data_IF_916436648120
#
_entry.id   IF_916436648120
#
_cell.length_a   1.000
_cell.length_b   1.000
_cell.length_c   1.000
_cell.angle_alpha   90.00
_cell.angle_beta   90.00
_cell.angle_gamma   90.00
#
_symmetry.space_group_name_H-M   'P 1'
#
loop_
_entity.id
_entity.type
_entity.pdbx_description
1 polymer ?
#
# COMPACT_ATOMS: atom_id res chain seq x y z
N UNK A 1 -30.84 -28.33 -2.52
CA UNK A 1 -29.99 -27.25 -3.17
C UNK A 1 -28.42 -28.04 -2.99
N UNK A 2 -27.38 -28.52 -3.50
CA UNK A 2 -26.11 -28.99 -2.95
C UNK A 2 -25.39 -27.99 -3.12
N UNK A 3 -25.28 -28.03 -1.61
CA UNK A 3 -23.98 -26.72 -1.41
C UNK A 3 -22.56 -27.04 -1.86
N UNK A 4 -22.07 -26.73 -3.02
CA UNK A 4 -20.70 -26.53 -3.47
C UNK A 4 -20.28 -25.95 -2.48
N UNK A 5 -18.71 -26.39 -1.87
CA UNK A 5 -17.77 -25.89 -0.98
C UNK A 5 -16.75 -26.16 -1.70
N UNK A 6 -15.35 -25.13 -2.02
CA UNK A 6 -13.97 -25.42 -2.38
C UNK A 6 -13.20 -26.61 -1.34
N UNK A 7 -13.19 -27.85 -1.75
CA UNK A 7 -12.22 -28.66 -1.24
C UNK A 7 -11.06 -27.94 -0.35
N UNK A 8 -11.02 -28.59 0.92
CA UNK A 8 -10.30 -27.73 1.18
C UNK A 8 -10.80 -26.96 2.69
N UNK A 9 -11.76 -26.04 2.36
CA UNK A 9 -12.29 -25.00 3.11
C UNK A 9 -13.88 -25.36 3.27
N UNK A 10 -14.11 -24.48 4.46
CA UNK A 10 -15.37 -24.25 4.32
C UNK A 10 -16.51 -23.34 3.87
N UNK A 11 -15.52 -22.64 2.55
CA UNK A 11 -16.11 -21.32 2.20
C UNK A 11 -17.17 -21.69 0.78
N UNK A 12 -18.21 -21.20 0.92
CA UNK A 12 -19.22 -21.23 -0.28
C UNK A 12 -19.38 -20.06 -0.62
N UNK A 13 -18.91 -20.19 -1.77
CA UNK A 13 -19.04 -19.16 -3.14
C UNK A 13 -20.07 -18.18 -3.52
N UNK A 14 -21.39 -18.69 -4.19
CA UNK A 14 -22.41 -18.02 -3.84
C UNK A 14 -22.94 -17.10 -2.32
N UNK A 15 -22.45 -17.91 -1.53
CA UNK A 15 -23.18 -17.11 0.02
C UNK A 15 -22.20 -16.15 0.20
N UNK A 16 -21.01 -16.35 -0.22
CA UNK A 16 -20.01 -15.34 0.50
C UNK A 16 -20.04 -14.00 -0.24
N UNK A 17 -20.27 -14.68 -1.74
CA UNK A 17 -20.61 -13.59 -3.07
C UNK A 17 -21.61 -12.38 -2.15
N UNK A 18 -23.15 -12.92 -1.60
CA UNK A 18 -24.33 -12.84 -1.76
C UNK A 18 -24.23 -12.23 -0.57
N UNK A 19 -23.13 -12.27 0.57
CA UNK A 19 -22.71 -11.69 1.62
C UNK A 19 -22.08 -10.32 1.59
N UNK A 20 -21.25 -10.87 0.63
CA UNK A 20 -20.48 -9.62 0.41
C UNK A 20 -21.09 -8.08 -0.34
N UNK A 21 -21.86 -8.44 -1.47
CA UNK A 21 -22.82 -7.45 -2.08
C UNK A 21 -24.07 -6.91 -1.09
N UNK A 22 -24.71 -7.81 -0.03
CA UNK A 22 -25.05 -6.68 1.12
C UNK A 22 -24.52 -6.11 2.03
N UNK A 23 -23.25 -6.50 2.17
CA UNK A 23 -22.02 -5.46 2.80
C UNK A 23 -21.95 -4.33 2.40
N UNK A 24 -21.43 -4.11 1.11
CA UNK A 24 -21.42 -2.78 0.08
C UNK A 24 -22.48 -2.28 0.10
N UNK A 25 -24.06 -2.75 0.00
CA UNK A 25 -24.82 -2.41 0.07
C UNK A 25 -25.42 -1.57 1.37
N UNK A 26 -25.11 -1.81 2.75
CA UNK A 26 -25.57 -1.72 3.88
C UNK A 26 -24.79 -0.78 5.16
N UNK A 27 -23.47 -0.69 4.06
CA UNK A 27 -22.28 -0.39 5.21
C UNK A 27 -22.50 1.40 5.20
N UNK A 28 -22.34 1.82 6.52
CA UNK A 28 -22.96 3.00 6.37
C UNK A 28 -21.65 3.61 7.34
N UNK A 29 -20.90 4.57 7.38
CA UNK A 29 -19.70 5.17 8.03
C UNK A 29 -20.58 6.04 9.45
N UNK A 30 -19.86 6.41 10.16
CA UNK A 30 -19.93 6.84 11.61
C UNK A 30 -20.34 8.55 10.89
N UNK A 31 -20.86 9.56 11.83
CA UNK A 31 -20.88 10.85 10.83
C UNK A 31 -19.76 11.55 11.39
N UNK A 32 -19.04 11.10 11.93
CA UNK A 32 -16.98 11.76 12.51
C UNK A 32 -16.11 10.75 11.80
N UNK A 33 -16.50 9.85 11.36
CA UNK A 33 -15.47 9.42 9.85
C UNK A 33 -15.92 9.77 8.87
N UNK A 34 -17.13 9.49 8.07
CA UNK A 34 -17.74 10.34 7.24
C UNK A 34 -17.56 11.98 6.99
N UNK A 35 -16.92 12.57 8.20
CA UNK A 35 -16.72 14.06 7.98
C UNK A 35 -15.44 14.01 7.73
N UNK A 36 -14.53 13.27 8.37
CA UNK A 36 -12.42 12.71 7.98
C UNK A 36 -12.64 12.27 6.58
N UNK A 37 -13.34 11.65 6.05
CA UNK A 37 -13.48 11.07 4.75
C UNK A 37 -14.04 12.31 3.61
N UNK A 38 -15.26 13.21 3.68
CA UNK A 38 -15.26 13.76 3.36
C UNK A 38 -16.61 13.27 2.76
N UNK A 39 -17.19 12.71 3.18
CA UNK A 39 -18.51 11.53 2.17
C UNK A 39 -19.42 12.16 3.08
N UNK A 40 -20.72 11.79 2.16
CA UNK A 40 -21.93 11.92 2.57
C UNK A 40 -22.52 10.88 3.48
N UNK A 41 -22.80 10.89 4.98
CA UNK A 41 -22.93 9.87 5.92
C UNK A 41 -24.78 9.14 5.31
N UNK A 42 -25.06 9.89 4.63
CA UNK A 42 -26.48 9.74 4.44
C UNK A 42 -26.83 8.57 3.21
N UNK A 43 -25.58 8.19 2.28
CA UNK A 43 -25.45 6.92 1.53
C UNK A 43 -24.47 6.06 1.39
N UNK A 44 -24.75 4.67 1.36
CA UNK A 44 -23.78 3.47 1.48
C UNK A 44 -22.25 4.22 1.25
N UNK A 45 -20.83 3.96 2.38
CA UNK A 45 -19.81 4.29 2.14
C UNK A 45 -19.13 4.12 0.62
N UNK A 46 -19.40 2.13 0.62
CA UNK A 46 -18.74 1.86 -0.35
C UNK A 46 -19.42 2.39 -2.20
N UNK A 47 -20.69 2.92 -1.86
CA UNK A 47 -21.26 3.03 -3.32
C UNK A 47 -20.88 4.04 -3.71
N UNK A 48 -20.47 4.96 -2.50
CA UNK A 48 -19.69 6.67 -2.92
C UNK A 48 -18.39 6.16 -3.63
N UNK A 49 -17.54 5.17 -3.16
CA UNK A 49 -16.38 4.75 -3.59
C UNK A 49 -16.57 4.26 -5.08
N UNK A 50 -17.18 3.43 -5.05
CA UNK A 50 -17.77 2.70 -6.41
C UNK A 50 -18.07 4.25 -7.47
N UNK A 51 -18.77 5.02 -7.42
CA UNK A 51 -19.21 5.74 -8.13
C UNK A 51 -17.45 7.05 -8.10
N UNK A 52 -16.64 7.08 -6.57
CA UNK A 52 -15.44 7.65 -7.25
C UNK A 52 -14.50 7.00 -7.64
N UNK A 53 -14.71 5.78 -7.74
CA UNK A 53 -13.63 4.80 -8.56
C UNK A 53 -14.46 4.86 -10.29
N UNK A 54 -15.77 5.11 -10.44
CA UNK A 54 -15.69 5.30 -11.57
C UNK A 54 -15.41 6.59 -12.38
N UNK A 55 -15.93 7.66 -11.64
CA UNK A 55 -15.39 8.87 -12.05
C UNK A 55 -13.66 9.25 -12.79
N UNK A 56 -12.71 8.10 -11.48
CA UNK A 56 -11.46 8.87 -11.30
C UNK A 56 -10.46 7.28 -12.90
N UNK A 57 -11.45 6.20 -12.92
CA UNK A 57 -11.33 5.29 -13.62
C UNK A 57 -10.50 4.54 -13.22
N UNK A 58 -9.88 4.22 -12.01
CA UNK A 58 -8.93 3.85 -10.90
C UNK A 58 -9.52 2.66 -10.39
N UNK A 59 -9.54 1.21 -11.39
CA UNK A 59 -10.57 0.04 -10.43
C UNK A 59 -10.41 -0.96 -9.56
N UNK A 60 -9.47 0.11 -8.19
CA UNK A 60 -9.16 -0.65 -6.63
C UNK A 60 -10.17 -0.29 -5.84
N UNK A 61 -10.70 -0.73 -5.46
CA UNK A 61 -11.60 -1.01 -4.22
C UNK A 61 -10.94 -1.06 -2.66
N UNK A 62 -10.59 -0.31 -2.02
CA UNK A 62 -9.64 -0.36 -0.54
C UNK A 62 -10.77 -0.99 0.32
N UNK A 63 -11.13 -1.72 1.35
CA UNK A 63 -11.67 -2.36 2.12
C UNK A 63 -10.76 -2.47 3.20
N UNK A 64 -11.68 -2.02 4.58
CA UNK A 64 -11.01 -1.71 5.84
C UNK A 64 -11.58 -3.41 6.34
N UNK A 65 -10.75 -4.53 6.84
CA UNK A 65 -11.34 -5.13 7.27
C UNK A 65 -12.52 -5.28 8.55
N UNK A 66 -12.10 -4.16 9.50
CA UNK A 66 -12.84 -3.16 10.62
C UNK A 66 -14.38 -3.20 10.32
N UNK A 67 -14.49 -2.96 9.10
CA UNK A 67 -15.90 -2.43 8.74
C UNK A 67 -16.82 -3.89 8.39
N UNK A 68 -15.70 -4.61 7.87
CA UNK A 68 -16.68 -6.67 7.43
C UNK A 68 -16.86 -6.92 8.46
N UNK A 69 -15.86 -6.41 9.94
CA UNK A 69 -15.98 -6.99 11.18
C UNK A 69 -17.60 -6.56 11.86
N UNK A 70 -17.50 -5.57 11.77
CA UNK A 70 -18.70 -4.87 12.20
C UNK A 70 -20.19 -5.65 11.97
N UNK A 71 -20.26 -6.07 10.72
CA UNK A 71 -21.74 -6.60 10.10
C UNK A 71 -21.29 -7.77 10.08
N UNK A 72 -20.33 -8.79 9.61
CA UNK A 72 -20.15 -10.17 9.68
C UNK A 72 -18.69 -10.70 9.65
N UNK A 73 -18.50 -11.20 11.48
CA UNK A 73 -17.44 -11.87 11.50
C UNK A 73 -17.06 -13.18 10.85
N UNK A 74 -18.10 -14.10 10.78
CA UNK A 74 -17.87 -15.01 9.57
C UNK A 74 -17.39 -14.62 8.56
N UNK A 75 -17.42 -13.92 8.01
CA UNK A 75 -16.60 -13.72 6.40
C UNK A 75 -15.57 -13.17 6.91
N UNK A 76 -15.06 -12.36 8.11
CA UNK A 76 -14.15 -11.76 8.21
C UNK A 76 -12.74 -13.00 8.74
N UNK A 77 -13.94 -14.28 9.56
CA UNK A 77 -12.91 -14.92 9.50
C UNK A 77 -12.25 -16.06 8.39
N UNK A 78 -13.24 -16.15 7.84
CA UNK A 78 -12.86 -16.95 6.43
C UNK A 78 -12.14 -15.82 5.24
N UNK A 79 -11.61 -14.58 4.88
CA UNK A 79 -10.89 -14.07 4.84
C UNK A 79 -9.98 -14.17 5.47
N UNK A 80 -9.54 -14.08 7.01
CA UNK A 80 -7.91 -14.58 7.36
C UNK A 80 -8.08 -15.60 6.93
N UNK A 81 -8.50 -16.77 7.08
CA UNK A 81 -7.78 -18.61 6.83
C UNK A 81 -8.24 -18.79 5.40
N UNK A 82 -8.55 -18.58 4.78
CA UNK A 82 -8.92 -18.55 3.11
C UNK A 82 -8.65 -17.14 2.19
N UNK A 83 -7.62 -16.14 2.25
CA UNK A 83 -7.66 -14.92 1.30
C UNK A 83 -7.65 -15.37 0.03
N UNK A 84 -6.97 -17.07 -0.24
CA UNK A 84 -6.59 -16.81 -1.90
C UNK A 84 -7.86 -16.65 -2.68
N UNK A 85 -9.28 -17.94 -1.98
CA UNK A 85 -10.10 -18.21 -2.02
C UNK A 85 -11.10 -17.15 -2.05
N UNK A 86 -11.08 -16.76 -1.52
CA UNK A 86 -12.25 -15.00 -0.58
C UNK A 86 -11.69 -13.54 -1.48
N UNK A 87 -10.70 -13.69 -1.60
CA UNK A 87 -10.26 -12.28 -2.49
C UNK A 87 -10.73 -12.56 -4.13
N UNK A 88 -10.66 -13.19 -4.64
CA UNK A 88 -11.26 -13.38 -5.65
C UNK A 88 -12.96 -13.55 -5.89
N UNK A 89 -12.80 -13.78 -4.94
CA UNK A 89 -15.08 -13.84 -4.71
C UNK A 89 -15.22 -12.16 -4.67
N UNK A 90 -14.62 -11.56 -3.80
CA UNK A 90 -14.93 -10.17 -3.48
C UNK A 90 -14.68 -9.29 -4.61
N UNK A 91 -13.59 -10.11 -5.72
CA UNK A 91 -13.64 -9.26 -6.93
C UNK A 91 -14.84 -9.49 -8.01
N UNK A 92 -15.08 -10.79 -7.88
CA UNK A 92 -16.59 -11.25 -8.89
C UNK A 92 -17.69 -10.52 -8.62
N UNK A 93 -17.49 -10.63 -6.90
CA UNK A 93 -19.07 -9.76 -6.66
C UNK A 93 -18.76 -8.26 -6.56
N UNK A 94 -17.55 -7.71 -6.00
CA UNK A 94 -17.74 -5.89 -7.02
C UNK A 94 -17.84 -5.96 -8.18
N UNK A 95 -17.22 -6.55 -9.21
CA UNK A 95 -17.76 -6.31 -10.76
C UNK A 95 -19.07 -6.38 -11.09
N UNK A 96 -19.83 -7.96 -10.38
CA UNK A 96 -21.39 -8.02 -10.62
C UNK A 96 -21.82 -6.66 -10.56
N UNK A 97 -21.63 -5.97 -9.13
CA UNK A 97 -22.02 -5.01 -8.55
C UNK A 97 -22.19 -3.78 -9.48
N UNK A 98 -21.44 -3.77 -9.68
CA UNK A 98 -20.46 -2.57 -10.57
C UNK A 98 -21.22 -2.76 -11.92
N UNK A 99 -21.17 -3.66 -12.78
CA UNK A 99 -22.22 -3.68 -13.94
C UNK A 99 -23.93 -3.75 -13.78
N UNK A 100 -24.00 -3.77 -12.63
CA UNK A 100 -25.63 -3.95 -12.46
C UNK A 100 -25.46 -1.94 -12.11
N UNK A 101 -25.24 -1.59 -11.52
CA UNK A 101 -25.22 -0.02 -11.35
C UNK A 101 -24.76 0.57 -12.89
N UNK A 102 -23.94 0.58 -13.36
CA UNK A 102 -23.47 1.05 -14.47
C UNK A 102 -23.39 -0.04 -16.00
N UNK A 103 -24.87 -0.06 -16.34
CA UNK A 103 -24.72 -0.94 -17.63
C UNK A 103 -24.51 -1.13 -18.97
N UNK A 104 -24.18 0.27 -19.11
CA UNK A 104 -23.40 1.23 -20.52
C UNK A 104 -22.04 1.07 -20.20
N UNK A 105 -21.06 0.64 -19.07
CA UNK A 105 -19.26 1.17 -19.23
C UNK A 105 -19.07 -0.01 -19.36
N UNK A 106 -18.17 -0.21 -20.16
CA UNK A 106 -17.01 -1.59 -20.09
C UNK A 106 -15.60 -0.87 -19.42
N UNK A 107 -15.34 -1.07 -18.40
CA UNK A 107 -13.41 -1.41 -17.38
C UNK A 107 -13.01 -2.19 -18.58
N UNK A 108 -11.40 -1.24 -18.68
CA UNK A 108 -10.85 -2.46 -19.25
C UNK A 108 -10.08 -3.38 -18.50
N UNK A 109 -10.32 -3.08 -17.27
CA UNK A 109 -9.51 -3.47 -16.36
C UNK A 109 -10.57 -3.61 -14.93
N UNK A 110 -10.60 -5.36 -15.06
CA UNK A 110 -11.40 -5.39 -13.55
C UNK A 110 -11.31 -5.09 -12.20
N UNK A 111 -11.99 -4.65 -11.82
CA UNK A 111 -11.92 -3.82 -9.85
C UNK A 111 -11.27 -4.64 -9.07
N UNK A 112 -10.01 -4.67 -8.25
CA UNK A 112 -9.55 -5.37 -7.59
C UNK A 112 -9.99 -5.13 -6.18
N UNK A 113 -10.28 -5.85 -5.07
CA UNK A 113 -10.26 -5.61 -3.93
C UNK A 113 -9.35 -5.63 -3.15
N UNK A 114 -8.80 -4.56 -2.19
CA UNK A 114 -7.65 -4.49 -1.26
C UNK A 114 -8.09 -4.80 0.33
N UNK A 115 -8.43 -5.63 0.58
CA UNK A 115 -8.69 -5.61 1.92
C UNK A 115 -7.63 -5.39 2.83
N UNK A 116 -7.39 -4.20 3.75
CA UNK A 116 -6.72 -3.65 4.93
C UNK A 116 -6.87 -3.59 6.15
N UNK A 117 -5.76 -3.39 7.03
CA UNK A 117 -6.32 -3.31 8.24
C UNK A 117 -7.12 -4.25 9.50
N UNK A 118 -5.93 -6.14 9.14
CA UNK A 118 -6.42 -6.79 9.98
C UNK A 118 -6.45 -6.88 11.36
N UNK A 119 -7.15 -7.21 12.38
CA UNK A 119 -7.04 -6.95 13.44
C UNK A 119 -5.62 -8.06 14.22
N UNK A 120 -5.14 -9.10 13.14
CA UNK A 120 -4.23 -9.65 13.56
C UNK A 120 -2.64 -9.44 13.13
N UNK A 121 -2.43 -8.21 14.11
CA UNK A 121 -1.35 -7.56 14.14
C UNK A 121 -0.21 -8.61 14.71
N UNK A 122 0.55 -9.06 13.99
CA UNK A 122 1.96 -9.86 14.59
C UNK A 122 2.73 -9.20 14.36
N UNK A 123 3.60 -8.98 15.30
CA UNK A 123 5.40 -8.66 15.37
C UNK A 123 6.29 -9.73 14.37
N UNK A 124 7.29 -9.13 13.31
CA UNK A 124 8.16 -9.89 12.56
C UNK A 124 8.56 -11.45 13.06
N UNK A 125 8.75 -10.84 14.15
CA UNK A 125 9.31 -12.28 15.02
C UNK A 125 8.51 -13.19 15.69
N UNK A 126 6.94 -13.11 15.49
CA UNK A 126 5.98 -13.82 15.78
C UNK A 126 5.71 -14.31 15.05
N UNK A 127 5.72 -14.40 14.02
CA UNK A 127 5.47 -15.11 12.76
C UNK A 127 5.61 -16.66 12.94
N UNK A 128 4.24 -17.42 12.84
CA UNK A 128 4.29 -18.95 13.11
C UNK A 128 4.02 -19.84 12.18
N UNK A 129 4.28 -21.22 11.71
CA UNK A 129 4.10 -21.38 10.86
C UNK A 129 2.29 -21.76 10.89
N UNK A 130 1.52 -21.98 11.70
CA UNK A 130 0.46 -21.73 11.52
C UNK A 130 -0.47 -20.73 10.67
N UNK A 131 0.61 -19.59 10.41
CA UNK A 131 -0.13 -18.52 9.79
C UNK A 131 0.05 -18.89 7.86
N UNK A 132 0.98 -19.63 7.68
CA UNK A 132 1.08 -20.15 6.26
C UNK A 132 0.03 -19.98 5.56
N UNK A 133 -0.52 -19.20 4.37
CA UNK A 133 -1.93 -18.91 3.67
C UNK A 133 -2.97 -17.94 3.77
N UNK A 134 -2.65 -17.85 5.67
CA UNK A 134 -3.61 -16.73 6.17
C UNK A 134 -3.25 -15.66 6.04
N UNK A 135 -3.35 -14.48 5.92
CA UNK A 135 -3.41 -12.99 5.86
C UNK A 135 -3.27 -12.51 7.24
N UNK A 136 -2.28 -11.92 6.87
CA UNK A 136 -1.31 -11.06 7.93
C UNK A 136 -1.09 -9.68 8.01
N UNK A 137 -1.02 -8.81 9.05
CA UNK A 137 -0.55 -7.59 9.01
C UNK A 137 0.43 -7.08 9.71
N UNK A 138 1.83 -6.94 8.77
CA UNK A 138 3.28 -6.44 9.64
C UNK A 138 2.85 -4.91 9.88
N UNK A 139 4.00 -4.23 10.41
CA UNK A 139 4.32 -2.92 10.36
C UNK A 139 6.36 -3.01 10.01
N UNK A 140 6.53 -1.84 9.04
CA UNK A 140 7.94 -2.34 9.31
C UNK A 140 8.42 -0.94 8.37
N UNK A 141 9.68 -0.84 8.92
CA UNK A 141 10.71 0.20 7.61
C UNK A 141 10.64 -0.66 6.41
N UNK A 142 11.16 0.05 5.25
CA UNK A 142 11.78 -0.50 4.22
C UNK A 142 12.83 -0.04 4.11
N UNK A 143 13.93 -1.25 3.84
CA UNK A 143 15.59 -0.86 3.25
C UNK A 143 15.75 -1.10 2.37
N UNK A 144 15.60 -1.81 1.35
CA UNK A 144 15.17 -2.12 0.33
C UNK A 144 14.57 -2.24 -0.65
N UNK A 145 14.07 -1.73 -1.98
CA UNK A 145 13.53 -2.15 -3.23
C UNK A 145 14.88 -2.68 -4.32
N UNK A 146 14.22 -3.91 -4.46
CA UNK A 146 14.96 -4.24 -5.76
C UNK A 146 14.22 -3.84 -7.68
N UNK A 147 14.74 -3.80 -8.68
CA UNK A 147 14.26 -3.46 -9.49
C UNK A 147 13.24 -4.50 -9.86
N UNK A 148 12.34 -3.78 -11.30
CA UNK A 148 10.96 -4.36 -11.54
C UNK A 148 11.94 -5.92 -12.04
N UNK A 149 10.84 -7.06 -11.82
CA UNK A 149 11.27 -7.86 -12.55
C UNK A 149 9.79 -8.27 -13.33
N UNK A 150 9.98 -8.53 -14.54
CA UNK A 150 9.22 -9.63 -15.10
C UNK A 150 8.27 -10.84 -14.87
N UNK A 151 7.00 -11.39 -14.55
CA UNK A 151 6.54 -12.47 -14.51
C UNK A 151 5.55 -12.70 -14.98
N UNK A 152 6.11 -13.63 -16.16
CA UNK A 152 5.25 -14.39 -17.07
C UNK A 152 3.51 -14.53 -16.96
N UNK A 153 2.46 -14.36 -17.61
CA UNK A 153 1.09 -14.25 -17.23
C UNK A 153 0.93 -15.22 -17.71
N UNK A 154 1.13 -15.47 -19.26
CA UNK A 154 0.57 -15.94 -20.58
C UNK A 154 1.75 -16.53 -21.59
N UNK A 155 1.97 -17.52 -21.97
CA UNK A 155 3.28 -17.66 -22.80
C UNK A 155 2.35 -17.72 -24.49
N UNK A 156 3.10 -17.21 -24.85
CA UNK A 156 2.92 -17.24 -26.58
C UNK A 156 3.49 -18.36 -27.12
N UNK A 157 2.93 -19.35 -27.96
CA UNK A 157 3.72 -20.53 -28.53
C UNK A 157 3.46 -20.15 -30.31
N UNK A 158 4.69 -20.34 -30.89
CA UNK A 158 4.36 -20.97 -32.34
C UNK A 158 5.03 -21.76 -32.70
N UNK A 159 4.10 -22.81 -33.52
CA UNK A 159 4.81 -23.62 -34.64
C UNK A 159 5.47 -23.80 -35.89
N UNK A 160 7.05 -24.00 -35.21
CA UNK A 160 8.22 -23.72 -36.49
C UNK A 160 7.58 -24.39 -38.30
N UNK A 161 6.62 -25.52 -38.42
CA UNK A 161 6.18 -25.76 -39.51
C UNK A 161 5.10 -25.02 -39.81
N UNK A 162 4.02 -24.76 -39.53
CA UNK A 162 2.76 -24.23 -39.57
C UNK A 162 2.50 -22.54 -39.50
N UNK A 163 3.38 -21.70 -38.75
CA UNK A 163 3.10 -20.71 -37.98
C UNK A 163 1.74 -20.82 -37.50
N UNK A 164 1.33 -21.72 -36.81
CA UNK A 164 -0.34 -21.68 -35.90
C UNK A 164 0.73 -21.29 -34.37
N UNK A 165 -0.37 -20.23 -34.03
CA UNK A 165 0.25 -19.92 -32.98
C UNK A 165 -0.93 -20.20 -31.65
N UNK A 166 -0.79 -19.85 -30.30
CA UNK A 166 -1.54 -20.57 -29.38
C UNK A 166 -1.06 -19.80 -28.42
N UNK A 167 -2.42 -19.24 -27.36
CA UNK A 167 -1.40 -18.55 -26.06
C UNK A 167 -2.12 -19.51 -24.81
N UNK A 168 -1.27 -19.53 -24.07
CA UNK A 168 -1.82 -21.03 -22.93
C UNK A 168 -1.10 -19.99 -21.99
N UNK A 169 -2.15 -19.98 -20.53
CA UNK A 169 -2.25 -19.12 -19.17
C UNK A 169 -1.25 -19.96 -18.55
N UNK A 170 -0.99 -19.19 -17.44
CA UNK A 170 -0.39 -20.11 -16.49
C UNK A 170 -0.41 -20.21 -15.62
N UNK A 171 -1.06 -21.75 -14.89
CA UNK A 171 -1.08 -22.43 -13.97
C UNK A 171 -0.49 -22.33 -12.73
N UNK A 172 -0.24 -21.84 -11.95
CA UNK A 172 -0.02 -22.08 -10.72
C UNK A 172 1.11 -22.36 -10.92
N UNK A 173 1.94 -21.29 -11.17
CA UNK A 173 3.97 -21.25 -11.85
C UNK A 173 4.29 -22.41 -12.94
N UNK A 174 3.24 -23.26 -13.48
CA UNK A 174 3.72 -24.14 -13.87
C UNK A 174 3.24 -23.65 -15.86
N UNK A 175 3.79 -23.40 -16.88
CA UNK A 175 3.93 -23.43 -18.03
C UNK A 175 3.27 -24.82 -18.52
N UNK A 176 2.77 -24.31 -19.29
CA UNK A 176 2.28 -26.31 -19.98
C UNK A 176 2.50 -25.80 -21.54
N UNK A 177 3.48 -26.66 -22.12
CA UNK A 177 3.70 -26.59 -23.72
C UNK A 177 2.63 -27.58 -23.88
N UNK A 178 2.30 -27.02 -25.20
CA UNK A 178 0.81 -28.03 -26.07
C UNK A 178 1.74 -28.58 -26.75
N UNK A 179 1.68 -30.29 -26.60
CA UNK A 179 2.36 -31.19 -27.67
C UNK A 179 2.32 -31.21 -28.61
N UNK A 180 1.16 -31.10 -29.16
CA UNK A 180 0.69 -31.11 -30.35
C UNK A 180 -0.08 -29.66 -31.54
N UNK A 181 0.30 -29.45 -32.36
CA UNK A 181 0.06 -28.50 -32.84
C UNK A 181 -1.76 -28.88 -33.87
N UNK A 182 -2.66 -28.11 -33.42
CA UNK A 182 -3.98 -28.42 -33.71
C UNK A 182 -4.21 -28.44 -35.23
N UNK A 183 -3.48 -27.11 -36.27
CA UNK A 183 -3.25 -27.44 -37.65
C UNK A 183 -2.57 -28.45 -38.25
N UNK A 184 -1.34 -28.48 -37.99
CA UNK A 184 -0.26 -29.82 -38.51
C UNK A 184 -0.32 -31.11 -37.86
N UNK A 185 -1.16 -31.19 -36.99
CA UNK A 185 -1.00 -32.96 -35.90
C UNK A 185 0.71 -32.88 -35.95
N UNK A 186 1.15 -31.88 -36.31
CA UNK A 186 2.94 -32.54 -35.77
C UNK A 186 3.26 -32.37 -34.09
N UNK A 187 3.72 -33.36 -33.96
CA UNK A 187 4.30 -33.74 -32.13
C UNK A 187 5.45 -32.64 -31.78
N UNK A 188 5.50 -31.98 -30.76
CA UNK A 188 7.04 -31.35 -30.14
C UNK A 188 7.20 -30.11 -30.99
N UNK A 189 6.47 -29.62 -31.93
CA UNK A 189 6.60 -28.63 -32.55
C UNK A 189 6.68 -26.98 -32.79
N UNK A 190 6.52 -26.94 -31.37
CA UNK A 190 5.99 -25.70 -30.71
C UNK A 190 6.78 -24.79 -30.13
N UNK A 191 7.03 -23.85 -30.34
CA UNK A 191 8.60 -22.69 -29.55
C UNK A 191 7.70 -21.45 -29.00
N UNK A 192 8.43 -21.06 -27.59
CA UNK A 192 7.66 -20.03 -26.77
C UNK A 192 8.83 -18.87 -27.33
N UNK A 193 7.85 -18.13 -27.73
CA UNK A 193 8.31 -16.84 -28.80
C UNK A 193 8.22 -15.69 -27.02
N UNK A 194 8.46 -15.29 -26.83
CA UNK A 194 9.17 -14.74 -25.30
C UNK A 194 8.59 -13.21 -25.12
N UNK A 195 9.12 -12.61 -26.43
CA UNK A 195 8.34 -10.98 -26.96
C UNK A 195 7.12 -10.89 -27.47
N UNK A 196 6.12 -12.01 -27.62
CA UNK A 196 4.88 -11.78 -27.89
C UNK A 196 3.57 -12.55 -26.13
N UNK A 197 4.79 -12.80 -25.24
CA UNK A 197 4.28 -13.17 -23.95
C UNK A 197 3.56 -12.04 -23.39
N UNK A 198 2.57 -12.21 -22.50
CA UNK A 198 2.25 -11.33 -21.32
C UNK A 198 2.84 -11.52 -20.12
N UNK A 199 3.46 -10.22 -19.60
CA UNK A 199 4.25 -10.46 -18.34
C UNK A 199 3.39 -9.42 -17.64
N UNK A 200 3.58 -9.80 -16.43
CA UNK A 200 2.98 -9.03 -15.21
C UNK A 200 4.36 -8.33 -14.68
N UNK A 201 4.40 -7.08 -13.46
CA UNK A 201 5.46 -6.99 -12.75
C UNK A 201 5.11 -7.11 -11.67
N UNK A 202 6.32 -7.55 -10.86
CA UNK A 202 6.79 -8.46 -9.33
C UNK A 202 8.24 -7.32 -9.22
N UNK A 203 7.94 -7.32 -7.78
CA UNK A 203 9.34 -6.47 -7.24
C UNK A 203 9.08 -7.08 -5.51
N UNK A 204 10.30 -7.33 -5.21
CA UNK A 204 10.82 -7.84 -3.91
C UNK A 204 11.50 -6.22 -3.06
N UNK A 205 10.71 -6.29 -1.75
CA UNK A 205 10.72 -5.31 -0.92
C UNK A 205 11.15 -5.94 0.22
N UNK A 206 12.44 -5.55 1.10
CA UNK A 206 12.83 -5.87 2.15
C UNK A 206 12.20 -5.04 3.16
N UNK A 207 11.29 -5.39 4.05
CA UNK A 207 10.69 -4.62 5.41
C UNK A 207 11.78 -5.16 6.39
N UNK A 208 11.82 -4.01 7.26
CA UNK A 208 12.22 -4.15 8.23
C UNK A 208 11.35 -3.94 10.23
N UNK A 209 11.90 -4.60 11.01
CA UNK A 209 10.85 -4.47 11.75
C UNK A 209 11.10 -3.09 12.80
N UNK A 210 10.14 -2.02 13.07
CA UNK A 210 10.33 -1.18 13.54
C UNK A 210 11.24 -0.95 14.61
N UNK A 211 12.16 0.23 15.29
CA UNK A 211 12.88 -0.02 16.25
C UNK A 211 11.91 0.12 17.54
N UNK A 212 10.73 0.88 17.85
CA UNK A 212 9.73 0.71 18.84
C UNK A 212 9.11 -0.90 19.26
N UNK A 213 9.22 -2.13 18.60
CA UNK A 213 8.87 -2.72 18.63
C UNK A 213 10.10 -3.97 18.93
N UNK A 214 11.18 -3.49 18.34
CA UNK A 214 12.65 -4.13 19.32
C UNK A 214 12.42 -4.58 20.55
N UNK A 215 12.56 -6.03 21.26
CA UNK A 215 13.44 -6.22 22.20
C UNK A 215 15.05 -5.82 22.42
N UNK A 216 15.36 -5.42 23.68
CA UNK A 216 16.39 -4.83 24.17
C UNK A 216 17.62 -6.08 23.95
N UNK A 217 18.50 -5.43 23.10
CA UNK A 217 20.14 -6.17 22.79
C UNK A 217 19.75 -7.09 21.61
N UNK A 218 18.53 -6.80 20.58
CA UNK A 218 18.37 -8.07 19.62
C UNK A 218 18.85 -6.97 17.97
N UNK A 219 19.57 -7.49 17.20
CA UNK A 219 19.36 -7.06 15.85
C UNK A 219 17.81 -7.21 15.01
N UNK A 220 17.46 -6.39 14.30
CA UNK A 220 16.02 -6.14 14.07
C UNK A 220 16.13 -7.28 12.92
N UNK A 221 14.91 -7.68 13.10
CA UNK A 221 14.64 -8.91 11.74
C UNK A 221 14.05 -8.41 10.48
N UNK A 222 14.49 -8.97 9.37
CA UNK A 222 13.78 -8.50 7.58
C UNK A 222 13.07 -9.44 7.75
N UNK A 223 11.98 -9.08 7.22
CA UNK A 223 11.28 -9.86 6.05
C UNK A 223 11.22 -9.53 4.68
N UNK A 224 11.32 -10.32 3.40
CA UNK A 224 11.03 -10.02 2.28
C UNK A 224 9.38 -10.45 2.11
N UNK A 225 9.10 -9.61 1.45
CA UNK A 225 8.01 -9.31 0.72
C UNK A 225 7.85 -8.91 -0.61
N UNK A 226 6.98 -9.56 -1.49
CA UNK A 226 6.62 -9.12 -2.75
C UNK A 226 5.81 -8.39 -2.70
N UNK A 227 6.02 -7.36 -3.74
CA UNK A 227 4.74 -6.99 -4.62
C UNK A 227 4.37 -6.77 -6.16
N UNK A 228 3.20 -7.05 -6.54
CA UNK A 228 2.43 -7.53 -7.78
C UNK A 228 2.07 -6.08 -8.26
N UNK A 229 2.00 -5.91 -9.98
CA UNK A 229 1.27 -4.62 -10.76
C UNK A 229 1.69 -3.39 -10.27
N UNK A 230 0.42 -3.34 -9.89
CA UNK A 230 0.00 -1.55 -9.29
C UNK A 230 0.59 -1.42 -7.95
N UNK A 231 1.40 -1.88 -7.47
CA UNK A 231 1.88 -1.84 -6.12
C UNK A 231 3.28 -1.86 -6.16
N UNK A 232 3.69 -1.93 -7.32
CA UNK A 232 4.92 -2.31 -7.74
C UNK A 232 5.32 -0.92 -7.29
N UNK A 233 6.97 -0.26 -7.10
CA UNK A 233 7.46 1.26 -6.91
C UNK A 233 6.75 1.89 -5.68
N UNK A 234 5.17 1.75 -5.06
CA UNK A 234 4.75 1.83 -4.47
C UNK A 234 5.10 2.32 -3.00
N UNK A 235 5.81 2.13 -2.47
CA UNK A 235 6.93 2.05 -1.37
C UNK A 235 7.88 2.53 -1.63
N UNK A 236 9.05 3.93 -1.23
CA UNK A 236 10.82 3.60 -1.61
C UNK A 236 11.38 3.48 -0.11
N UNK A 237 12.55 3.09 0.16
CA UNK A 237 13.25 3.14 0.75
C UNK A 237 13.50 4.14 1.78
N UNK A 238 13.19 3.88 3.06
CA UNK A 238 13.18 4.86 3.75
C UNK A 238 11.60 4.85 4.89
N UNK A 239 10.57 4.17 4.09
CA UNK A 239 9.36 4.96 4.62
C UNK A 239 8.81 3.91 5.66
N UNK A 240 8.01 4.00 6.51
CA UNK A 240 7.33 3.74 7.00
C UNK A 240 5.97 3.25 7.01
N UNK A 241 5.59 1.54 6.26
CA UNK A 241 4.90 0.68 6.17
C UNK A 241 4.21 0.20 6.69
N UNK A 242 3.01 -0.11 6.89
CA UNK A 242 2.10 -1.06 7.02
C UNK A 242 1.36 -1.97 6.06
N UNK A 243 1.99 -3.07 5.96
CA UNK A 243 1.79 -4.38 4.85
C UNK A 243 0.66 -5.64 5.02
N UNK A 244 -0.40 -5.14 4.56
CA UNK A 244 -1.44 -6.31 4.68
C UNK A 244 -1.37 -7.47 3.53
N UNK A 245 -1.31 -8.59 3.60
CA UNK A 245 -0.67 -9.77 2.69
C UNK A 245 -0.60 -11.33 3.49
N UNK A 246 -0.86 -11.77 2.00
CA UNK A 246 -0.56 -13.75 2.59
C UNK A 246 0.81 -13.99 2.72
N UNK A 247 0.68 -14.95 3.98
CA UNK A 247 2.00 -15.10 4.63
C UNK A 247 2.27 -16.81 3.45
N UNK A 248 3.30 -16.47 2.52
CA UNK A 248 3.36 -17.85 2.02
C UNK A 248 4.59 -18.68 1.78
N UNK A 249 4.90 -20.12 1.93
CA UNK A 249 6.31 -20.97 2.10
C UNK A 249 6.27 -21.46 0.98
N UNK A 250 7.58 -20.75 0.77
CA UNK A 250 7.89 -21.63 -1.30
C UNK A 250 9.04 -22.75 -0.48
N UNK A 251 9.19 -23.89 -1.36
CA UNK A 251 10.37 -24.87 -1.25
C UNK A 251 11.41 -24.76 -1.83
N UNK A 252 12.74 -24.77 -1.45
CA UNK A 252 14.18 -24.31 -1.73
C UNK A 252 14.79 -25.14 -2.54
N UNK A 253 14.95 -25.81 -3.83
CA UNK A 253 15.83 -27.08 -4.24
C UNK A 253 17.43 -27.18 -3.50
N UNK A 254 17.74 -28.06 -3.29
CA UNK A 254 19.18 -28.26 -2.61
C UNK A 254 20.15 -27.75 -4.18
N UNK A 255 20.24 -28.71 -4.92
CA UNK A 255 21.06 -28.38 -6.64
C UNK A 255 20.02 -28.16 -7.02
N UNK A 256 20.09 -26.64 -8.03
CA UNK A 256 19.13 -26.01 -9.16
C UNK A 256 18.70 -27.37 -10.27
N UNK A 257 19.58 -28.44 -10.56
CA UNK A 257 19.95 -29.60 -11.67
C UNK A 257 19.04 -30.74 -10.83
N UNK A 258 18.84 -31.06 -9.69
CA UNK A 258 17.99 -32.46 -8.77
C UNK A 258 17.01 -31.71 -8.97
N UNK A 259 15.94 -33.02 -8.91
CA UNK A 259 14.42 -32.35 -8.31
C UNK A 259 14.26 -31.90 -6.84
N UNK A 260 15.37 -32.80 -5.77
CA UNK A 260 14.92 -32.80 -4.50
C UNK A 260 14.91 -31.56 -3.51
N UNK A 261 14.38 -31.32 -2.67
CA UNK A 261 13.35 -30.16 -2.15
C UNK A 261 14.55 -30.22 -0.53
N UNK A 262 15.06 -28.87 -0.13
CA UNK A 262 15.13 -28.92 1.21
C UNK A 262 13.99 -28.89 2.18
N UNK A 263 13.62 -29.74 3.13
CA UNK A 263 13.06 -29.42 4.23
C UNK A 263 12.87 -28.48 4.94
N UNK A 264 13.52 -26.93 4.69
CA UNK A 264 13.23 -25.69 5.24
C UNK A 264 12.74 -25.12 4.25
N UNK A 265 11.39 -24.41 4.60
CA UNK A 265 11.03 -23.67 3.28
C UNK A 265 11.62 -22.49 3.40
N UNK A 266 11.36 -21.22 2.33
CA UNK A 266 11.86 -20.26 2.43
C UNK A 266 10.28 -19.21 2.38
N UNK A 267 10.33 -18.22 3.42
CA UNK A 267 9.09 -17.92 3.62
C UNK A 267 9.37 -15.97 3.15
N UNK A 268 8.13 -15.71 2.57
CA UNK A 268 7.91 -14.09 2.03
C UNK A 268 5.87 -14.18 2.18
N UNK A 269 6.28 -12.62 2.33
CA UNK A 269 4.87 -11.94 2.20
C UNK A 269 4.33 -11.80 0.57
N UNK A 270 3.26 -12.12 0.29
CA UNK A 270 2.82 -11.89 -1.01
C UNK A 270 1.63 -10.86 -0.77
N UNK A 271 2.09 -9.17 -0.80
CA UNK A 271 1.77 -8.23 -0.68
C UNK A 271 -0.04 -8.04 -1.34
N UNK A 272 -1.17 -7.93 -0.47
CA UNK A 272 -2.17 -7.11 -0.84
C UNK A 272 -2.67 -5.39 -0.90
N UNK A 273 -2.04 -5.22 0.05
CA UNK A 273 -2.19 -3.26 0.39
C UNK A 273 -1.02 -3.18 1.22
N UNK A 274 -0.41 -1.69 0.79
CA UNK A 274 0.66 -1.15 1.70
C UNK A 274 -0.52 0.11 2.47
N UNK A 275 -0.29 0.58 3.25
CA UNK A 275 -0.67 1.74 4.29
C UNK A 275 0.69 2.48 4.57
N UNK A 276 0.86 3.65 3.95
CA UNK A 276 2.06 4.63 4.60
C UNK A 276 1.59 5.00 5.45
N UNK A 277 2.66 4.64 6.76
CA UNK A 277 2.40 5.21 8.02
C UNK A 277 3.30 6.83 7.68
N UNK A 278 2.34 8.04 7.16
CA UNK A 278 2.71 9.35 7.43
C UNK A 278 2.99 9.57 9.09
N UNK A 279 4.28 9.23 9.45
CA UNK A 279 4.81 10.07 10.68
C UNK A 279 4.08 11.93 11.29
N UNK A 280 2.95 11.53 11.45
CA UNK A 280 2.63 12.38 12.20
C UNK A 280 3.33 13.48 12.76
N UNK A 281 4.25 14.63 12.46
CA UNK A 281 4.65 15.27 13.22
C UNK A 281 3.99 17.01 13.00
N UNK A 282 3.02 16.99 12.99
CA UNK A 282 2.52 17.97 13.05
C UNK A 282 1.50 17.56 14.99
N UNK A 283 2.62 18.48 15.85
CA UNK A 283 1.50 18.44 17.05
C UNK A 283 0.63 19.20 16.80
N UNK A 284 -0.62 18.47 16.82
CA UNK A 284 -1.85 19.37 17.28
C UNK A 284 -3.27 18.79 15.76
N UNK A 285 -4.20 18.02 16.64
CA UNK A 285 -5.54 17.77 16.22
C UNK A 285 -5.69 17.42 14.73
N UNK A 286 -6.14 16.47 14.81
CA UNK A 286 -7.41 16.05 13.46
C UNK A 286 -6.66 15.36 12.70
N UNK A 287 -7.37 13.91 12.67
CA UNK A 287 -6.77 12.58 11.58
C UNK A 287 -7.44 12.90 10.33
N UNK A 288 -6.88 13.01 9.22
CA UNK A 288 -7.22 13.25 8.17
C UNK A 288 -6.88 11.75 7.19
N UNK A 289 -7.23 10.65 6.79
CA UNK A 289 -7.56 10.23 5.95
C UNK A 289 -5.77 10.19 4.47
N UNK A 290 -4.93 9.41 4.39
CA UNK A 290 -4.38 9.69 3.21
C UNK A 290 -5.56 9.02 2.08
N UNK A 291 -5.14 10.57 1.19
CA UNK A 291 -5.47 9.77 -0.07
C UNK A 291 -3.95 9.74 -0.83
N UNK A 292 -4.11 8.76 -1.63
CA UNK A 292 -2.71 8.02 -2.51
C UNK A 292 -2.26 9.53 -3.19
N UNK A 293 -1.02 9.59 -3.30
CA UNK A 293 -0.05 10.46 -4.97
C UNK A 293 -0.05 11.69 -4.26
N UNK A 294 1.56 11.78 -4.61
CA UNK A 294 2.42 12.82 -5.15
C UNK A 294 2.48 14.34 -4.22
N UNK A 295 4.03 14.14 -4.09
CA UNK A 295 4.22 14.98 -2.95
C UNK A 295 4.00 16.46 -3.52
N UNK A 296 4.06 16.53 -5.07
CA UNK A 296 3.79 17.98 -5.73
C UNK A 296 2.70 18.95 -5.61
N UNK A 297 1.53 17.84 -5.47
CA UNK A 297 0.58 18.32 -5.46
C UNK A 297 -0.33 18.87 -4.00
N UNK A 298 0.60 18.76 -2.88
CA UNK A 298 0.58 18.76 -1.25
C UNK A 298 -0.38 20.25 -1.12
N UNK A 299 -0.19 21.50 -2.02
CA UNK A 299 -0.05 22.58 -1.90
C UNK A 299 -1.74 22.77 -1.93
N UNK A 300 -2.64 22.13 -2.70
CA UNK A 300 -4.16 21.82 -2.84
C UNK A 300 -4.95 21.18 -1.88
N UNK A 301 -4.39 20.85 -0.75
CA UNK A 301 -5.33 19.70 -0.10
C UNK A 301 -5.90 20.52 1.02
N UNK A 302 -5.35 22.06 1.47
CA UNK A 302 -6.38 22.14 2.30
C UNK A 302 -7.54 22.47 2.21
N UNK A 303 -8.56 22.34 3.12
CA UNK A 303 -9.73 22.60 3.21
C UNK A 303 -10.49 24.53 3.07
N UNK A 304 -10.97 25.05 2.13
CA UNK A 304 -11.86 26.28 2.79
C UNK A 304 -11.26 26.58 4.18
N UNK A 305 -11.99 25.99 5.00
CA UNK A 305 -11.87 26.30 7.00
C UNK A 305 -10.42 26.91 6.87
N UNK A 306 -9.82 25.90 6.91
CA UNK A 306 -8.19 26.10 7.50
C UNK A 306 -7.92 26.58 6.56
N UNK A 307 -7.72 26.91 5.28
CA UNK A 307 -7.54 28.20 4.97
C UNK A 307 -7.97 29.47 5.46
N UNK A 308 -8.99 29.58 6.00
CA UNK A 308 -9.50 30.78 6.57
C UNK A 308 -8.82 31.34 8.23
N UNK A 309 -8.51 29.67 8.42
CA UNK A 309 -7.80 30.08 10.13
C UNK A 309 -6.16 30.28 9.68
N UNK A 310 -5.88 30.18 8.39
CA UNK A 310 -4.30 30.32 8.29
C UNK A 310 -4.17 31.85 7.94
N UNK A 311 -5.56 31.95 7.15
CA UNK A 311 -5.48 33.99 7.09
C UNK A 311 -6.02 35.00 7.98
N UNK A 312 -7.00 33.96 9.49
CA UNK A 312 -7.07 34.80 10.47
C UNK A 312 -5.29 34.59 11.42
N UNK A 313 -4.50 33.81 10.92
CA UNK A 313 -3.52 33.56 12.28
C UNK A 313 -2.78 34.38 11.36
N UNK A 314 -2.63 34.92 10.30
CA UNK A 314 -1.59 35.92 9.33
C UNK A 314 -1.99 36.94 10.11
N UNK A 315 -3.17 37.09 10.51
CA UNK A 315 -3.49 38.77 10.25
C UNK A 315 -3.42 39.22 12.02
N UNK A 316 -2.81 38.62 12.89
CA UNK A 316 -2.69 38.74 14.01
C UNK A 316 -1.07 39.10 14.59
N UNK A 317 -0.77 40.46 14.95
CA UNK A 317 0.42 41.26 15.23
C UNK A 317 0.91 40.69 15.65
N UNK A 318 1.19 39.74 16.75
CA UNK A 318 1.48 38.69 17.99
C UNK A 318 1.60 37.54 17.15
N UNK A 319 1.91 36.82 15.63
CA UNK A 319 2.26 35.91 15.44
C UNK A 319 3.45 35.21 15.20
N UNK A 320 4.57 36.47 14.77
CA UNK A 320 6.12 36.10 14.53
C UNK A 320 6.44 35.56 16.58
N UNK A 321 5.93 36.22 17.42
CA UNK A 321 6.19 35.48 19.06
C UNK A 321 5.58 33.76 19.46
N UNK A 322 4.34 34.05 18.96
CA UNK A 322 3.66 33.07 18.74
C UNK A 322 4.12 31.95 18.17
N UNK A 323 4.68 31.84 17.01
CA UNK A 323 5.12 30.80 16.32
C UNK A 323 6.48 30.10 16.88
N UNK A 324 7.41 31.48 17.19
CA UNK A 324 8.54 31.08 17.83
C UNK A 324 8.50 30.00 19.23
N UNK A 325 7.24 31.46 19.88
CA UNK A 325 7.18 30.49 21.16
C UNK A 325 6.38 28.94 21.37
N UNK A 326 5.60 28.68 20.17
CA UNK A 326 5.17 27.09 19.70
C UNK A 326 5.69 26.46 19.24
N UNK A 327 7.10 26.83 19.27
CA UNK A 327 8.73 25.32 18.65
C UNK A 327 9.57 25.34 20.24
N UNK A 328 9.09 24.16 20.26
CA UNK A 328 9.63 23.11 21.70
C UNK A 328 9.30 24.08 22.77
N UNK A 329 7.93 24.24 23.30
CA UNK A 329 7.35 24.67 24.49
C UNK A 329 8.31 24.24 25.78
N UNK A 330 8.68 23.10 25.47
CA UNK A 330 9.66 22.35 26.93
C UNK A 330 10.76 23.05 27.50
N UNK A 331 11.27 23.73 26.57
CA UNK A 331 12.46 24.72 26.48
C UNK A 331 12.14 25.93 26.68
N UNK A 332 12.03 26.49 28.10
CA UNK A 332 12.15 27.86 29.05
C UNK A 332 13.34 28.87 27.78
N UNK A 333 12.97 30.18 27.82
CA UNK A 333 13.58 31.37 27.36
C UNK A 333 14.28 31.05 25.92
N UNK A 334 15.76 31.59 25.72
CA UNK A 334 16.58 31.13 24.14
C UNK A 334 15.23 31.45 22.90
N UNK A 335 14.30 32.90 23.10
CA UNK A 335 13.63 33.02 21.80
C UNK A 335 13.83 33.75 20.99
N UNK A 336 14.97 34.51 20.43
CA UNK A 336 16.38 34.79 19.40
C UNK A 336 16.91 33.01 18.57
N UNK A 337 17.03 32.20 19.48
CA UNK A 337 17.37 30.69 18.71
C UNK A 337 16.02 30.54 18.05
N UNK A 338 14.76 30.69 19.05
CA UNK A 338 13.70 29.89 18.30
C UNK A 338 13.14 30.56 17.18
N UNK A 339 13.73 31.53 17.19
CA UNK A 339 13.10 32.87 16.41
C UNK A 339 13.83 32.39 15.05
N UNK A 340 15.39 32.37 14.91
CA UNK A 340 16.16 31.83 13.86
C UNK A 340 15.72 30.52 13.39
N UNK A 341 15.31 29.47 13.94
CA UNK A 341 15.00 28.05 13.95
C UNK A 341 14.07 28.30 13.22
N UNK A 342 12.79 29.09 12.97
CA UNK A 342 11.56 29.25 12.34
C UNK A 342 11.37 29.51 11.56
N UNK A 343 12.36 31.35 10.96
CA UNK A 343 12.96 31.35 10.12
C UNK A 343 13.62 30.22 8.98
N UNK A 344 14.05 29.20 9.82
CA UNK A 344 14.96 28.31 8.84
C UNK A 344 13.72 27.51 8.06
N UNK A 345 13.00 27.16 9.36
CA UNK A 345 11.98 26.18 8.98
C UNK A 345 10.93 26.42 7.56
N UNK A 346 10.66 28.08 7.87
CA UNK A 346 9.93 28.71 6.30
C UNK A 346 11.22 28.51 5.06
N UNK A 347 12.46 28.94 5.18
CA UNK A 347 13.52 28.46 3.97
C UNK A 347 13.19 30.42 3.41
N UNK A 348 14.20 30.23 2.58
CA UNK A 348 14.24 31.72 1.81
C UNK A 348 13.28 31.37 0.28
N UNK A 349 12.51 32.33 -0.22
CA UNK A 349 12.12 32.19 -1.40
C UNK A 349 13.21 31.62 -2.58
N UNK A 350 12.79 30.43 -3.48
CA UNK A 350 13.47 30.49 -4.51
C UNK A 350 13.56 31.09 -5.51
N UNK A 351 14.27 32.15 -5.91
CA UNK A 351 14.69 32.99 -7.26
C UNK A 351 15.22 32.57 -8.12
N UNK A 352 14.56 31.87 -9.14
CA UNK A 352 15.02 31.54 -10.81
C UNK A 352 15.84 32.54 -11.39
N UNK A 353 16.76 32.67 -11.64
CA UNK A 353 17.53 33.78 -12.26
C UNK A 353 17.72 33.01 -14.15
N UNK A 354 16.43 32.86 -14.55
CA UNK A 354 16.82 32.28 -15.82
C UNK A 354 17.29 33.43 -16.88
N UNK A 355 17.33 34.09 -16.54
CA UNK A 355 17.57 35.62 -17.68
C UNK A 355 19.19 35.39 -17.71
N UNK A 356 19.66 35.10 -16.26
CA UNK A 356 21.25 35.54 -16.07
C UNK A 356 22.47 34.30 -16.20
N UNK A 357 21.97 33.47 -16.68
CA UNK A 357 22.85 32.39 -16.83
C UNK A 357 23.61 31.57 -15.50
N UNK A 358 23.30 32.48 -14.48
CA UNK A 358 23.89 32.28 -13.16
C UNK A 358 23.06 31.10 -12.78
N UNK A 359 24.35 30.00 -11.83
CA UNK A 359 23.52 29.17 -11.58
C UNK A 359 22.76 29.47 -9.60
N UNK A 360 21.89 28.62 -9.87
CA UNK A 360 20.69 29.23 -8.88
C UNK A 360 21.39 29.30 -7.12
N UNK A 361 20.99 30.67 -6.71
CA UNK A 361 21.53 30.96 -5.76
C UNK A 361 20.60 30.07 -4.30
N UNK A 362 21.46 29.92 -3.37
CA UNK A 362 20.92 29.29 -2.37
C UNK A 362 20.45 30.03 -1.48
N UNK A 363 18.78 29.55 -1.17
CA UNK A 363 17.88 30.81 -0.67
C UNK A 363 17.67 29.87 0.94
N UNK A 364 18.25 28.32 1.10
CA UNK A 364 18.18 28.16 2.66
C UNK A 364 19.01 28.68 3.33
N UNK A 365 18.80 28.32 4.66
CA UNK A 365 19.32 29.65 5.79
C UNK A 365 20.01 28.09 6.50
N UNK A 366 21.45 28.01 6.87
CA UNK A 366 22.71 27.56 7.82
C UNK A 366 22.75 28.04 9.18
N UNK A 367 22.00 27.46 10.02
CA UNK A 367 22.40 28.10 11.73
C UNK A 367 23.23 27.26 12.61
N UNK A 368 24.19 27.78 13.16
CA UNK A 368 25.44 27.34 13.72
C UNK A 368 25.14 27.65 15.09
N UNK A 369 24.44 26.60 16.30
CA UNK A 369 24.62 26.85 17.94
C UNK A 369 25.63 26.60 18.64
N UNK A 370 26.54 27.59 19.20
CA UNK A 370 27.81 27.15 19.89
C UNK A 370 27.64 27.77 21.26
N UNK A 371 28.21 27.47 22.38
CA UNK A 371 27.82 28.07 23.75
C UNK A 371 28.35 26.56 24.60
N UNK A 372 28.02 27.32 25.96
CA UNK A 372 28.51 26.04 26.60
C UNK A 372 27.33 24.93 27.23
N UNK A 373 28.14 23.28 27.50
CA UNK A 373 27.49 22.28 28.00
C UNK A 373 26.35 22.53 28.50
N UNK A 374 25.03 21.88 28.83
CA UNK A 374 23.76 22.02 29.36
C UNK A 374 23.11 23.23 28.91
N UNK A 375 23.36 23.55 27.72
CA UNK A 375 22.34 25.03 27.43
C UNK A 375 21.12 24.41 26.59
N UNK A 376 20.69 22.71 26.43
CA UNK A 376 20.06 22.16 25.64
C UNK A 376 19.60 22.21 24.24
N UNK A 377 20.83 22.63 23.45
CA UNK A 377 21.22 23.11 22.40
C UNK A 377 20.69 21.18 21.48
N UNK A 378 21.60 20.27 22.21
CA UNK A 378 21.33 18.86 21.40
C UNK A 378 19.67 18.85 21.63
N UNK A 379 18.65 19.40 22.29
CA UNK A 379 17.39 19.29 22.89
C UNK A 379 16.79 20.11 21.76
N UNK A 380 17.16 21.24 21.54
CA UNK A 380 16.77 21.53 20.24
C UNK A 380 16.01 20.90 18.67
N UNK A 381 17.90 20.61 18.83
CA UNK A 381 17.94 20.11 17.47
C UNK A 381 17.21 18.64 17.02
N UNK A 382 17.60 17.75 18.39
CA UNK A 382 16.19 16.64 18.02
C UNK A 382 14.64 17.08 18.27
N UNK A 383 14.37 18.18 18.90
CA UNK A 383 13.10 18.85 18.22
C UNK A 383 12.35 18.97 17.20
N UNK A 384 13.75 19.58 16.53
CA UNK A 384 13.74 20.29 14.91
C UNK A 384 13.55 18.93 14.19
N UNK A 385 14.35 17.75 14.29
CA UNK A 385 14.75 16.92 13.18
C UNK A 385 13.34 15.95 13.65
N UNK A 386 12.86 16.16 14.93
CA UNK A 386 11.33 15.07 14.70
C UNK A 386 9.76 16.09 14.70
N UNK A 387 10.70 17.57 13.81
CA UNK A 387 9.28 18.34 13.33
C UNK A 387 9.40 17.85 11.63
#
# INVERSE_FOLDING_TARGET
DNQVVIWGTDVHVNECKRRFISFLKKFHLNVEEANIEGVDPAQPFYMQKLEEIHLLERPFLNVDCAHIKQIDRTMLSQLIAYPQEVVPIFDIAVNELFFTIYEDDTLPHQIQVRPYNVDLFKNMRCLDPEDIDKLVSLTGMVIRSSLIMPEMRSAYFSCNLCGFHVQVEIDRGRIAEPTICTSCNTAHSFELIHNRSLFADKQFVKLQETPEEMPAGQTPVTVTIVAHNDLVDAVQPGDRVQVTGIFRAVPVRMNPKTRNVRSVYRTYIDVIHFRRHKTFTAVGGNEEPATNDDEEASSSKFSKERLAQFRNLSERSDIYELLSNAIAPSIFGHEDIKKGILLQLFGGSKKCFSEAGRKSVRSQINILLCGDPGTAKSQLQQYVFRL
#
